data_IF_674489748772
#
_entry.id   IF_674489748772
#
_cell.length_a   1.000
_cell.length_b   1.000
_cell.length_c   1.000
_cell.angle_alpha   90.00
_cell.angle_beta   90.00
_cell.angle_gamma   90.00
#
_symmetry.space_group_name_H-M   'P 1'
#
loop_
_entity.id
_entity.type
_entity.pdbx_description
1 polymer ?
#
# COMPACT_ATOMS: atom_id res chain seq x y z
N UNK A 1 -21.51 -4.16 -18.51
CA UNK A 1 -21.06 -5.09 -17.96
C UNK A 1 -19.45 -5.42 -18.40
N UNK A 2 -19.11 -5.81 -19.42
CA UNK A 2 -17.85 -6.36 -19.43
C UNK A 2 -16.83 -5.08 -19.06
N UNK A 3 -16.94 -3.86 -19.01
CA UNK A 3 -16.37 -2.96 -18.56
C UNK A 3 -15.74 -2.88 -17.11
N UNK A 4 -16.91 -3.08 -16.39
CA UNK A 4 -16.63 -3.26 -14.88
C UNK A 4 -16.57 -4.81 -14.62
N UNK A 5 -16.28 -5.89 -15.22
CA UNK A 5 -15.98 -7.14 -14.88
C UNK A 5 -14.23 -6.93 -14.95
N UNK A 6 -13.59 -5.67 -16.35
CA UNK A 6 -12.54 -6.15 -16.54
C UNK A 6 -11.60 -4.69 -15.26
N UNK A 7 -12.49 -4.02 -15.02
CA UNK A 7 -12.23 -3.08 -13.83
C UNK A 7 -12.07 -4.14 -12.44
N UNK A 8 -12.37 -4.60 -12.32
CA UNK A 8 -12.95 -6.02 -10.52
C UNK A 8 -11.50 -6.60 -10.93
N UNK A 9 -11.58 -7.29 -12.11
CA UNK A 9 -9.91 -7.89 -12.04
C UNK A 9 -8.94 -7.31 -12.59
N UNK A 10 -8.83 -5.90 -13.07
CA UNK A 10 -7.62 -5.04 -12.77
C UNK A 10 -7.05 -5.02 -11.68
N UNK A 11 -8.39 -4.18 -10.42
CA UNK A 11 -8.35 -3.90 -9.02
C UNK A 11 -7.42 -6.08 -8.40
N UNK A 12 -8.00 -6.72 -8.56
CA UNK A 12 -7.59 -7.85 -7.78
C UNK A 12 -6.26 -7.93 -8.33
N UNK A 13 -5.72 -8.05 -9.41
CA UNK A 13 -4.60 -7.92 -10.11
C UNK A 13 -3.23 -7.15 -9.21
N UNK A 14 -3.77 -6.01 -9.15
CA UNK A 14 -3.21 -5.19 -8.46
C UNK A 14 -2.99 -5.57 -6.95
N UNK A 15 -4.07 -5.68 -6.35
CA UNK A 15 -3.81 -5.93 -5.15
C UNK A 15 -3.20 -6.89 -4.71
N UNK A 16 -3.07 -8.21 -5.59
CA UNK A 16 -2.56 -9.51 -5.06
C UNK A 16 -0.46 -9.29 -5.58
N UNK A 17 -0.72 -8.60 -6.71
CA UNK A 17 0.69 -7.73 -7.00
C UNK A 17 1.70 -7.31 -5.98
N UNK A 18 0.99 -6.25 -4.76
CA UNK A 18 1.59 -5.84 -3.82
C UNK A 18 1.69 -6.67 -3.06
N UNK A 19 0.45 -7.71 -2.55
CA UNK A 19 0.63 -8.52 -1.52
C UNK A 19 1.60 -9.49 -1.91
N UNK A 20 1.56 -9.86 -2.98
CA UNK A 20 2.82 -10.99 -3.89
C UNK A 20 4.31 -10.71 -2.89
N UNK A 21 4.06 -8.55 -3.78
CA UNK A 21 5.59 -8.22 -3.50
C UNK A 21 6.45 -8.30 -2.07
N UNK A 22 5.66 -8.15 -1.42
CA UNK A 22 5.71 -8.31 0.51
C UNK A 22 6.24 -9.33 0.84
N UNK A 23 5.43 -10.15 0.18
CA UNK A 23 5.83 -11.42 0.65
C UNK A 23 7.21 -12.48 -0.10
N UNK A 24 7.29 -11.70 -1.49
CA UNK A 24 8.42 -11.75 -2.12
C UNK A 24 9.66 -11.24 -1.42
N UNK A 25 9.83 -10.28 -1.10
CA UNK A 25 10.67 -9.81 -0.37
C UNK A 25 10.74 -9.94 1.00
N UNK A 26 10.16 -10.58 1.70
CA UNK A 26 9.76 -11.38 3.11
C UNK A 26 10.74 -12.56 2.90
N UNK A 27 10.55 -13.35 1.71
CA UNK A 27 11.52 -14.72 1.31
C UNK A 27 12.52 -14.31 1.53
N UNK A 28 13.19 -13.17 1.11
CA UNK A 28 14.32 -13.08 0.28
C UNK A 28 15.04 -12.27 1.72
N UNK A 29 14.27 -11.91 2.99
CA UNK A 29 14.90 -12.04 4.51
C UNK A 29 15.14 -10.59 4.75
N UNK A 30 14.24 -9.61 3.27
CA UNK A 30 14.28 -8.29 3.10
C UNK A 30 13.04 -7.71 4.12
N UNK A 31 13.20 -6.99 5.12
CA UNK A 31 12.04 -6.54 6.06
C UNK A 31 12.06 -4.98 5.83
N UNK A 32 11.55 -4.42 4.98
CA UNK A 32 11.25 -3.03 4.76
C UNK A 32 10.48 -2.61 6.26
N UNK A 33 11.02 -1.30 6.87
CA UNK A 33 10.21 -0.39 7.47
C UNK A 33 8.63 0.06 6.64
N UNK A 34 7.04 -0.29 7.31
CA UNK A 34 6.05 0.25 6.53
C UNK A 34 5.85 1.25 6.11
N UNK A 35 6.56 2.70 7.32
CA UNK A 35 6.38 3.66 7.17
C UNK A 35 7.14 4.47 5.32
N UNK A 36 8.45 3.91 5.08
CA UNK A 36 8.76 3.74 3.94
C UNK A 36 8.37 3.91 2.84
N UNK A 37 7.06 2.85 2.87
CA UNK A 37 6.20 2.30 1.92
C UNK A 37 4.62 3.77 1.64
N UNK A 38 4.71 4.03 3.02
CA UNK A 38 3.43 5.01 3.15
C UNK A 38 4.36 6.31 2.43
N UNK A 39 5.12 6.50 3.16
CA UNK A 39 5.50 8.07 2.59
C UNK A 39 6.12 8.12 1.27
N UNK A 40 6.64 6.67 0.62
CA UNK A 40 6.94 6.44 -1.00
C UNK A 40 5.69 6.53 -1.96
N UNK A 41 4.29 6.06 -1.09
CA UNK A 41 2.98 6.37 -1.95
C UNK A 41 2.78 7.72 -1.98
N UNK A 42 3.02 8.43 -1.10
CA UNK A 42 2.32 9.62 -1.23
C UNK A 42 3.57 10.68 -2.03
N UNK A 43 4.46 10.64 -2.10
CA UNK A 43 6.17 11.38 -2.29
C UNK A 43 5.70 10.95 -3.80
N UNK A 44 5.39 9.59 -3.85
CA UNK A 44 5.86 9.62 -5.44
C UNK A 44 4.75 10.53 -6.45
N UNK A 45 3.79 10.62 -6.07
CA UNK A 45 2.78 11.81 -6.61
C UNK A 45 3.20 13.24 -6.35
N UNK A 46 3.43 13.34 -5.26
CA UNK A 46 3.24 15.02 -4.71
C UNK A 46 4.83 15.56 -5.18
N UNK A 47 5.89 14.73 -5.03
CA UNK A 47 7.01 15.65 -5.82
C UNK A 47 7.05 16.22 -7.74
N UNK A 48 6.57 15.14 -7.96
CA UNK A 48 6.51 15.12 -9.47
C UNK A 48 4.94 16.69 -9.73
N UNK A 49 4.58 17.00 -8.74
CA UNK A 49 3.47 17.73 -9.21
C UNK A 49 3.63 18.84 -8.43
N UNK A 50 4.67 19.21 -7.57
CA UNK A 50 5.23 19.97 -7.14
C UNK A 50 6.21 20.87 -8.07
N UNK A 51 6.90 19.80 -8.61
CA UNK A 51 8.22 20.24 -9.52
C UNK A 51 7.81 20.70 -11.54
N UNK A 52 6.65 19.93 -11.49
CA UNK A 52 6.46 20.08 -13.22
C UNK A 52 5.02 20.47 -13.07
N UNK A 53 4.94 21.80 -13.81
CA UNK A 53 3.69 22.24 -14.39
C UNK A 53 2.31 21.54 -14.91
N UNK A 54 3.09 20.61 -15.80
CA UNK A 54 2.42 20.03 -16.69
C UNK A 54 3.21 18.43 -16.52
N UNK A 55 2.21 17.49 -15.93
CA UNK A 55 3.10 15.80 -16.14
C UNK A 55 2.27 15.27 -16.63
N UNK A 56 2.83 14.54 -18.21
CA UNK A 56 2.34 14.17 -19.47
C UNK A 56 1.60 12.98 -18.35
N UNK A 57 0.21 12.71 -19.32
CA UNK A 57 -0.76 11.73 -18.72
C UNK A 57 -0.38 10.32 -18.89
N UNK A 58 0.77 10.01 -19.13
CA UNK A 58 1.02 8.46 -19.33
C UNK A 58 2.43 8.50 -18.18
N UNK A 59 2.41 9.47 -18.15
CA UNK A 59 3.56 9.05 -16.77
C UNK A 59 2.86 9.37 -15.41
N UNK A 60 2.21 10.26 -15.32
CA UNK A 60 0.97 10.15 -14.13
C UNK A 60 0.51 8.60 -13.88
N UNK A 61 -0.15 8.29 -14.91
CA UNK A 61 -1.14 6.92 -14.77
C UNK A 61 0.24 6.13 -13.86
N UNK A 62 1.65 6.05 -14.82
CA UNK A 62 2.67 4.92 -14.15
C UNK A 62 3.20 5.50 -12.22
N UNK A 63 2.84 6.71 -11.77
CA UNK A 63 2.61 7.11 -10.62
C UNK A 63 1.74 6.61 -10.10
N UNK A 64 0.57 7.29 -10.25
CA UNK A 64 -0.30 6.14 -9.75
C UNK A 64 -0.94 5.01 -9.36
N UNK A 65 -0.04 4.00 -10.42
CA UNK A 65 -0.13 2.72 -10.01
C UNK A 65 0.91 2.37 -9.45
N UNK A 66 2.27 2.84 -9.47
CA UNK A 66 3.54 2.85 -8.61
C UNK A 66 2.95 3.43 -6.92
N UNK A 67 2.22 3.90 -6.96
CA UNK A 67 1.70 4.63 -5.75
C UNK A 67 0.77 3.92 -4.82
N UNK A 68 -0.13 2.91 -5.83
CA UNK A 68 -1.00 1.81 -5.41
C UNK A 68 -0.51 0.92 -4.92
N UNK A 69 0.47 0.37 -5.16
CA UNK A 69 0.98 -0.67 -5.30
C UNK A 69 1.82 -0.74 -3.84
N UNK A 70 2.54 0.80 -3.42
CA UNK A 70 3.35 1.34 -2.21
C UNK A 70 2.02 1.29 -1.02
N UNK A 71 1.07 1.59 -0.92
CA UNK A 71 0.21 1.58 -0.25
C UNK A 71 -0.40 0.18 0.14
N UNK A 72 -0.81 -0.78 -1.13
CA UNK A 72 -0.72 -2.00 -0.63
C UNK A 72 -0.06 -2.68 0.32
N UNK A 73 1.53 -2.30 -0.25
CA UNK A 73 2.47 -2.70 0.50
C UNK A 73 2.63 -2.49 1.90
N UNK A 74 2.12 -1.17 2.31
CA UNK A 74 2.12 -0.19 3.62
C UNK A 74 1.24 -0.98 4.40
N UNK A 75 0.10 -1.63 3.90
CA UNK A 75 -1.31 -2.13 4.53
C UNK A 75 -0.96 -3.46 5.02
N UNK A 76 -0.20 -4.49 4.16
CA UNK A 76 0.34 -6.15 3.69
C UNK A 76 1.69 -5.75 5.02
N UNK A 77 1.97 -5.41 5.37
CA UNK A 77 3.35 -5.15 5.80
C UNK A 77 3.10 -4.71 7.77
N UNK A 78 1.92 -4.05 7.51
CA UNK A 78 1.28 -3.50 8.80
C UNK A 78 0.32 -5.14 9.38
N UNK A 79 -0.36 -5.49 8.24
CA UNK A 79 -1.19 -6.62 8.65
C UNK A 79 -0.46 -7.75 8.60
N UNK A 80 0.87 -8.44 8.39
CA UNK A 80 2.00 -9.17 8.67
C UNK A 80 2.05 -8.66 10.37
N UNK A 81 2.80 -7.56 10.32
CA UNK A 81 3.22 -7.09 12.03
C UNK A 81 2.20 -7.91 13.17
N UNK A 82 1.02 -6.94 12.62
CA UNK A 82 0.28 -7.63 13.92
C UNK A 82 -0.58 -9.21 13.93
N UNK A 83 -0.11 -9.69 12.70
CA UNK A 83 -0.42 -11.37 12.71
C UNK A 83 0.82 -12.10 13.82
N UNK A 84 2.38 -11.79 13.23
CA UNK A 84 3.47 -11.60 14.07
C UNK A 84 3.31 -10.89 15.71
N UNK A 85 2.18 -10.39 16.25
CA UNK A 85 2.31 -10.02 17.83
C UNK A 85 3.64 -8.62 17.43
N UNK A 86 4.05 -8.16 16.25
CA UNK A 86 4.73 -7.19 16.51
C UNK A 86 3.97 -5.77 16.62
N UNK A 87 3.97 -5.47 17.52
CA UNK A 87 2.52 -4.08 18.06
C UNK A 87 3.83 -2.81 18.24
N UNK A 88 4.65 -2.20 18.35
CA UNK A 88 5.63 -1.36 18.19
C UNK A 88 5.36 -0.48 17.06
N UNK A 89 4.48 0.30 17.48
CA UNK A 89 3.45 1.74 16.56
C UNK A 89 2.31 0.87 15.64
N UNK A 90 1.78 -0.02 16.94
CA UNK A 90 0.28 -0.81 16.60
C UNK A 90 -0.64 -0.37 17.62
N UNK A 91 -1.58 0.15 17.56
CA UNK A 91 -2.73 0.50 18.33
C UNK A 91 -3.63 -1.02 18.84
N UNK A 92 -3.82 -1.57 19.64
CA UNK A 92 -4.42 -2.69 19.81
C UNK A 92 -5.86 -2.22 20.36
N UNK A 93 -6.68 -2.71 19.35
CA UNK A 93 -8.18 -2.28 19.59
C UNK A 93 -8.60 -2.65 21.41
N UNK A 94 -7.99 -3.69 21.80
CA UNK A 94 -8.17 -4.90 22.71
C UNK A 94 -7.87 -4.06 24.30
N UNK A 95 -7.03 -3.03 23.98
CA UNK A 95 -6.90 -1.89 24.76
C UNK A 95 -7.74 -1.21 25.35
N UNK A 96 -8.93 -1.04 24.96
CA UNK A 96 -9.64 0.04 24.49
C UNK A 96 -10.91 -0.69 25.20
N UNK A 97 -11.50 -0.63 26.56
CA UNK A 97 -12.69 -1.42 27.04
C UNK A 97 -13.91 -0.55 25.87
N UNK A 98 -14.41 -1.78 25.41
CA UNK A 98 -15.49 -1.30 24.01
C UNK A 98 -16.68 -0.81 25.25
N UNK A 99 -16.90 -0.01 25.17
CA UNK A 99 -18.51 0.91 25.68
C UNK A 99 -19.45 0.08 25.40
N UNK A 100 -20.18 -0.82 26.73
CA UNK A 100 -20.92 -1.26 26.29
C UNK A 100 -22.35 -0.16 26.72
N UNK A 101 -22.87 0.33 25.63
CA UNK A 101 -23.92 0.96 25.20
C UNK A 101 -25.47 0.01 25.38
#
# INVERSE_FOLDING_TARGET
MLQIIGLIVFFIVLVLSGVSFVHLLRKKGIFINRWYFGFGAFLIILIPSFFFQQVYSVISIVFYLISSILAIMFFETTRLKLENNEFRGVVRSEQYPSKKD
#
